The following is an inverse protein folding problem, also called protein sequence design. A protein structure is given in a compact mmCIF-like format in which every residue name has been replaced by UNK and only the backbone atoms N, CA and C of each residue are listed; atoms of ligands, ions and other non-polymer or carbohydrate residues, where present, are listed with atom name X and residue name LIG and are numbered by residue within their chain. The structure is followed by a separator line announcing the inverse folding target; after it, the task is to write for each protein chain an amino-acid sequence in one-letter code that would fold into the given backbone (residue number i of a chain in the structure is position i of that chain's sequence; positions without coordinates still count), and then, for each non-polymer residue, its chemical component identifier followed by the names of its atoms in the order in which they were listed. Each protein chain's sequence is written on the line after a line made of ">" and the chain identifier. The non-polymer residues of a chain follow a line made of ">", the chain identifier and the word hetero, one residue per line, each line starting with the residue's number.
data_IF_229803565592
#
_entry.id   IF_229803565592
#
_cell.length_a   1.000
_cell.length_b   1.000
_cell.length_c   1.000
_cell.angle_alpha   90.00
_cell.angle_beta   90.00
_cell.angle_gamma   90.00
#
_symmetry.space_group_name_H-M   'P 1'
#
loop_
_entity.id
_entity.type
_entity.pdbx_description
1 polymer ?
#
# COMPACT_ATOMS: atom_id res chain seq x y z
N UNK A 1 -9.43 6.60 -14.91
CA UNK A 1 -8.74 6.34 -13.69
C UNK A 1 -8.76 5.13 -12.98
N UNK A 2 -9.86 4.37 -13.13
CA UNK A 2 -10.57 3.44 -12.16
C UNK A 2 -9.94 2.00 -12.83
N UNK A 3 -9.77 1.70 -14.31
CA UNK A 3 -9.63 0.44 -15.18
C UNK A 3 -8.76 -0.29 -13.98
N UNK A 4 -7.48 -0.25 -13.67
CA UNK A 4 -6.28 -0.90 -13.06
C UNK A 4 -6.47 -1.31 -11.63
N UNK A 5 -7.26 -0.17 -11.25
CA UNK A 5 -7.48 -0.92 -9.81
C UNK A 5 -8.94 -1.69 -9.60
N UNK A 6 -10.03 -1.82 -10.61
CA UNK A 6 -11.24 -2.25 -10.94
C UNK A 6 -11.16 -3.51 -11.13
N UNK A 7 -9.84 -3.69 -12.33
CA UNK A 7 -9.45 -5.13 -12.62
C UNK A 7 -8.83 -6.13 -11.47
N UNK A 8 -7.91 -5.53 -10.50
CA UNK A 8 -7.51 -6.37 -9.58
C UNK A 8 -8.33 -6.38 -8.61
N UNK A 9 -9.47 -6.08 -8.89
CA UNK A 9 -10.50 -6.22 -7.38
C UNK A 9 -11.47 -7.42 -8.45
N UNK A 10 -10.93 -7.81 -9.66
CA UNK A 10 -12.17 -9.06 -9.78
C UNK A 10 -11.43 -10.00 -10.22
N UNK A 11 -10.30 -10.52 -9.71
CA UNK A 11 -9.37 -11.57 -9.65
C UNK A 11 -9.53 -12.58 -8.24
N UNK A 12 -9.49 -13.44 -8.73
CA UNK A 12 -9.13 -14.50 -7.70
C UNK A 12 -8.41 -14.22 -6.41
N UNK A 13 -8.61 -14.35 -4.76
CA UNK A 13 -7.93 -13.70 -3.73
C UNK A 13 -6.42 -14.14 -4.02
N UNK A 14 -6.05 -15.30 -3.93
CA UNK A 14 -4.49 -15.62 -3.87
C UNK A 14 -3.64 -15.11 -4.88
N UNK A 15 -4.11 -15.24 -6.21
CA UNK A 15 -3.31 -14.37 -7.42
C UNK A 15 -3.74 -12.95 -7.45
N UNK A 16 -5.16 -12.22 -6.75
CA UNK A 16 -4.42 -10.87 -6.64
C UNK A 16 -3.65 -10.61 -5.48
N UNK A 17 -3.39 -11.43 -4.40
CA UNK A 17 -2.39 -10.89 -4.01
C UNK A 17 -0.78 -10.96 -4.22
N UNK A 18 -0.49 -12.03 -5.01
CA UNK A 18 0.77 -11.68 -5.25
C UNK A 18 0.66 -10.74 -6.72
N UNK A 19 -0.04 -10.36 -7.28
CA UNK A 19 -0.25 -9.07 -8.10
C UNK A 19 0.17 -7.83 -7.50
N UNK A 20 -0.65 -7.65 -6.41
CA UNK A 20 -0.19 -6.20 -5.48
C UNK A 20 1.18 -6.24 -5.14
N UNK A 21 1.74 -7.29 -4.48
CA UNK A 21 2.91 -7.27 -3.96
C UNK A 21 4.03 -7.05 -5.31
N UNK A 22 3.89 -7.68 -6.06
CA UNK A 22 4.44 -7.32 -7.52
C UNK A 22 4.51 -5.77 -8.09
N UNK A 23 3.66 -5.29 -7.88
CA UNK A 23 3.10 -4.15 -8.54
C UNK A 23 3.71 -2.94 -7.34
N UNK A 24 3.45 -3.23 -6.20
CA UNK A 24 3.55 -2.76 -5.12
C UNK A 24 5.67 -2.46 -5.31
N UNK A 25 6.08 -3.65 -5.53
CA UNK A 25 7.95 -3.17 -5.54
C UNK A 25 8.06 -2.70 -6.93
N UNK A 26 6.97 -2.57 -8.08
CA UNK A 26 7.46 -2.26 -9.45
C UNK A 26 7.44 -0.83 -9.00
N UNK A 27 6.75 0.01 -8.42
CA UNK A 27 6.01 1.60 -7.90
C UNK A 27 7.44 1.88 -7.29
N UNK A 28 7.70 1.19 -6.26
CA UNK A 28 8.71 1.61 -5.35
C UNK A 28 10.28 1.54 -5.81
N UNK A 29 10.25 1.21 -6.54
CA UNK A 29 11.70 0.63 -7.81
C UNK A 29 11.78 1.54 -9.01
N UNK A 30 10.70 1.76 -9.21
CA UNK A 30 10.85 2.58 -10.54
C UNK A 30 11.53 3.98 -10.66
N UNK A 31 12.70 4.08 -11.85
CA UNK A 31 13.08 5.12 -12.01
C UNK A 31 13.70 4.90 -13.48
N UNK A 32 13.42 5.89 -14.68
CA UNK A 32 14.01 7.49 -14.98
C UNK A 32 12.69 8.44 -15.89
N UNK A 33 12.63 9.10 -15.45
CA UNK A 33 11.45 10.18 -15.88
C UNK A 33 10.31 10.51 -14.83
N UNK A 34 10.80 10.57 -13.21
CA UNK A 34 9.53 9.80 -12.41
C UNK A 34 8.47 11.11 -12.21
N UNK A 35 7.23 10.53 -11.75
CA UNK A 35 6.42 11.40 -11.45
C UNK A 35 5.90 10.87 -10.40
N UNK A 36 6.74 10.81 -9.03
CA UNK A 36 6.05 10.39 -7.93
C UNK A 36 4.66 10.26 -7.26
N UNK A 37 4.07 11.96 -7.60
CA UNK A 37 2.60 11.74 -7.33
C UNK A 37 1.73 10.91 -8.01
N UNK A 38 1.97 10.63 -9.35
CA UNK A 38 1.16 9.17 -9.59
C UNK A 38 1.31 7.83 -9.18
N UNK A 39 2.83 8.10 -8.72
CA UNK A 39 2.62 6.72 -8.01
C UNK A 39 2.12 6.49 -6.69
N UNK A 40 2.41 7.13 -6.31
CA UNK A 40 1.41 7.99 -4.66
C UNK A 40 -0.10 7.88 -5.11
N UNK A 41 -0.36 8.17 -5.80
CA UNK A 41 -1.89 8.31 -6.47
C UNK A 41 -2.41 7.08 -6.91
N UNK A 42 -1.65 6.16 -7.56
CA UNK A 42 -1.87 4.77 -7.76
C UNK A 42 -1.95 4.35 -6.09
N UNK A 43 -0.87 3.91 -5.26
CA UNK A 43 -0.73 3.04 -3.96
C UNK A 43 -1.75 3.58 -3.22
N UNK A 44 -1.95 5.14 -2.98
CA UNK A 44 -3.37 5.46 -2.37
C UNK A 44 -4.79 4.89 -2.73
N UNK A 45 -4.94 4.97 -4.25
CA UNK A 45 -6.42 4.55 -5.16
C UNK A 45 -6.44 3.08 -4.49
N UNK A 46 -5.44 2.28 -4.64
CA UNK A 46 -5.10 0.50 -4.22
C UNK A 46 -5.47 0.15 -3.06
N UNK A 47 -5.02 1.27 -1.68
CA UNK A 47 -5.16 1.53 -0.09
C UNK A 47 -6.72 1.44 -0.21
N UNK A 48 -7.14 2.16 -0.66
CA UNK A 48 -8.45 3.05 -0.39
C UNK A 48 -9.24 1.89 -0.91
N UNK A 49 -9.25 1.16 -2.03
CA UNK A 49 -10.12 0.77 -2.68
C UNK A 49 -10.25 -0.79 -2.51
N UNK A 50 -9.23 -1.31 -1.73
CA UNK A 50 -9.14 -2.39 -1.22
C UNK A 50 -10.04 -2.84 0.45
N UNK A 51 -10.31 -4.03 0.82
CA UNK A 51 -11.42 -4.53 2.04
C UNK A 51 -10.11 -4.15 3.11
N UNK A 52 -10.87 -3.79 4.09
CA UNK A 52 -10.07 -2.94 5.35
C UNK A 52 -9.45 -3.65 5.99
N UNK A 53 -9.98 -5.54 5.96
CA UNK A 53 -9.38 -5.93 6.76
C UNK A 53 -7.85 -6.70 6.24
N UNK A 54 -8.21 -6.91 5.22
CA UNK A 54 -6.98 -7.43 4.25
C UNK A 54 -5.25 -7.46 4.35
N UNK A 55 -5.28 -8.48 4.23
CA UNK A 55 -3.88 -8.75 5.19
C UNK A 55 -2.49 -7.68 4.19
N UNK A 56 -2.97 -8.14 2.83
CA UNK A 56 -2.15 -7.73 2.17
C UNK A 56 -2.09 -5.89 1.53
N UNK A 57 -3.19 -5.27 2.72
CA UNK A 57 -3.48 -4.16 2.96
C UNK A 57 -1.75 -2.95 3.82
N UNK A 58 -1.27 -4.26 4.35
CA UNK A 58 0.25 -3.85 4.85
C UNK A 58 0.70 -3.67 3.89
N UNK A 59 0.89 -4.30 2.68
CA UNK A 59 2.14 -4.44 2.32
C UNK A 59 2.32 -2.87 1.10
N UNK A 60 1.26 -2.50 0.46
CA UNK A 60 0.31 -1.37 0.22
C UNK A 60 0.86 0.00 1.10
N UNK A 61 0.39 -0.29 1.70
CA UNK A 61 0.84 0.67 3.10
C UNK A 61 2.12 1.23 3.38
N UNK A 62 3.15 -0.42 3.84
CA UNK A 62 4.58 0.08 3.47
C UNK A 62 4.97 0.56 2.16
N UNK A 63 4.86 0.14 0.99
CA UNK A 63 4.91 1.21 0.31
C UNK A 63 4.99 2.54 0.01
N UNK A 64 3.36 2.87 0.09
CA UNK A 64 3.23 4.03 0.09
C UNK A 64 3.72 5.13 0.94
N UNK A 65 4.45 4.58 1.88
CA UNK A 65 5.01 5.15 2.99
C UNK A 65 6.80 5.19 1.93
N UNK A 66 7.09 4.27 1.78
CA UNK A 66 8.58 4.32 0.75
C UNK A 66 8.31 5.12 -0.55
N UNK A 67 7.80 5.23 -1.09
CA UNK A 67 7.14 6.49 -1.96
C UNK A 67 7.14 8.07 -1.37
N UNK A 68 6.23 8.05 -0.30
CA UNK A 68 6.20 9.26 0.08
C UNK A 68 7.46 9.53 1.24
N UNK A 69 8.19 8.86 1.37
CA UNK A 69 9.09 9.27 1.93
C UNK A 69 10.27 9.95 0.78
N UNK A 70 10.23 8.76 -0.54
CA UNK A 70 11.57 9.37 -1.41
C UNK A 70 10.91 10.61 -2.03
N UNK A 71 9.80 10.86 -1.86
CA UNK A 71 9.05 12.17 -2.19
C UNK A 71 8.78 13.71 -1.55
N UNK A 72 9.26 13.22 -0.41
CA UNK A 72 8.91 14.83 0.91
C UNK A 72 7.43 14.64 1.10
N UNK A 73 6.65 13.53 0.73
CA UNK A 73 5.31 13.75 0.79
C UNK A 73 4.49 12.86 2.14
N UNK A 74 5.35 12.47 2.67
CA UNK A 74 5.25 11.55 4.03
C UNK A 74 4.46 12.18 5.03
N UNK A 75 4.19 13.48 5.16
CA UNK A 75 2.66 14.41 5.79
C UNK A 75 1.33 14.32 5.18
N UNK A 76 1.17 13.89 3.72
CA UNK A 76 -0.20 13.24 3.55
C UNK A 76 -0.44 12.29 4.09
N UNK A 77 0.71 10.77 4.30
CA UNK A 77 0.31 9.50 4.82
C UNK A 77 -0.52 9.64 6.22
N UNK A 78 -1.13 9.01 6.51
CA UNK A 78 -1.65 8.59 7.95
C UNK A 78 -0.53 7.88 8.59
N UNK A 79 -0.10 9.02 9.54
CA UNK A 79 0.95 7.93 10.54
C UNK A 79 0.15 8.41 12.26
N UNK A 80 -0.39 8.66 12.38
CA UNK A 80 -1.11 8.42 13.65
C UNK A 80 -1.35 7.01 14.47
N UNK A 81 -0.37 6.44 15.46
CA UNK A 81 0.27 6.11 16.08
C UNK A 81 -1.71 4.82 16.41
N UNK A 82 -2.25 5.73 16.92
CA UNK A 82 -4.01 4.96 17.32
C UNK A 82 -4.59 4.07 16.23
N UNK A 83 -4.77 4.75 14.59
CA UNK A 83 -5.02 4.37 13.10
C UNK A 83 -3.84 3.53 12.93
N UNK A 84 -2.93 3.50 12.86
CA UNK A 84 -1.91 2.47 12.42
C UNK A 84 -2.39 0.79 13.11
N UNK A 85 -1.66 1.33 15.20
CA UNK A 85 -2.18 0.37 15.91
C UNK A 85 -3.51 -0.73 15.46
N UNK A 86 -4.59 -0.21 15.13
CA UNK A 86 -5.98 -0.42 14.67
C UNK A 86 -5.67 -1.19 13.56
N UNK A 87 -5.37 -0.50 12.72
CA UNK A 87 -4.83 -1.55 11.10
C UNK A 87 -3.80 -2.81 11.13
N UNK A 88 -3.02 -2.63 12.57
CA UNK A 88 -2.15 -3.77 12.91
C UNK A 88 -3.32 -5.04 13.46
N UNK A 89 -3.90 -4.56 13.91
CA UNK A 89 -5.17 -5.18 14.94
C UNK A 89 -5.73 -6.17 13.33
N UNK A 90 -6.95 -5.21 12.45
CA UNK A 90 -7.83 -5.38 11.43
C UNK A 90 -6.85 -7.12 10.56
N UNK A 91 -5.68 -6.53 10.36
CA UNK A 91 -5.09 -7.54 9.73
C UNK A 91 -4.56 -8.54 9.82
N UNK A 92 -4.45 -8.62 11.31
CA UNK A 92 -3.99 -9.94 12.24
C UNK A 92 -2.57 -9.95 11.95
N UNK A 93 -1.85 -9.10 11.82
CA UNK A 93 -0.31 -8.87 11.43
C UNK A 93 0.55 -10.26 12.56
N UNK A 94 1.85 -10.94 11.95
CA UNK A 94 2.92 -11.43 13.10
C UNK A 94 3.22 -10.04 13.43
N UNK A 95 3.56 -10.65 14.63
CA UNK A 95 4.77 -10.08 15.36
C UNK A 95 6.18 -9.53 14.75
N UNK A 96 6.40 -9.93 14.08
CA UNK A 96 7.13 -9.38 12.85
C UNK A 96 7.14 -8.31 12.00
N UNK A 97 6.00 -8.26 11.76
CA UNK A 97 5.54 -7.16 10.87
C UNK A 97 5.06 -6.28 11.63
N UNK A 98 4.42 -6.23 12.89
CA UNK A 98 4.63 -5.10 14.04
C UNK A 98 5.44 -4.69 14.31
N UNK A 99 6.71 -4.75 14.96
CA UNK A 99 8.10 -4.33 14.83
C UNK A 99 8.19 -3.54 13.65
N UNK A 100 8.01 -3.58 12.23
CA UNK A 100 8.51 -3.01 11.47
C UNK A 100 7.75 -1.33 11.26
N UNK A 101 6.23 -1.30 11.87
CA UNK A 101 5.10 -0.57 12.07
C UNK A 101 5.70 0.55 13.37
N UNK A 102 6.13 0.00 13.98
CA UNK A 102 6.15 0.32 15.41
C UNK A 102 7.13 0.64 16.59
#
# INVERSE_FOLDING_TARGET
>A
MNSVVSLLLILEPDKQEALIESLCEKLVKFREGERPSLRLQLLSNLFHGMDKNTPVRYTVYCSLIKVAASCGAIQYIPTELDQVRKWISDWNLTTEKKHTLL
#
